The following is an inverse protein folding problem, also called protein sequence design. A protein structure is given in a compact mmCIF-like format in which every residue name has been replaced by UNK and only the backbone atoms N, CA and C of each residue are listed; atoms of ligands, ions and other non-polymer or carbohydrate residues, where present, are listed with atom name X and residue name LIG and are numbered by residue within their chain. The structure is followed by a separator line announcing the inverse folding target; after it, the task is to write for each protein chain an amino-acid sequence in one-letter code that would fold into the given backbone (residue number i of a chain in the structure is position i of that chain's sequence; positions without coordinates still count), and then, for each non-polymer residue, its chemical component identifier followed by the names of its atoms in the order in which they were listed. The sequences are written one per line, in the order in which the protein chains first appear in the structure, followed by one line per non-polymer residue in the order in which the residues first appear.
data_IF_289093167636
#
_entry.id   IF_289093167636
#
_cell.length_a   1.000
_cell.length_b   1.000
_cell.length_c   1.000
_cell.angle_alpha   90.00
_cell.angle_beta   90.00
_cell.angle_gamma   90.00
#
_symmetry.space_group_name_H-M   'P 1'
#
loop_
_entity.id
_entity.type
_entity.pdbx_description
1 polymer ?
#
# COMPACT_ATOMS: atom_id res chain seq x y z
N UNK A 1 -3.02 -20.30 -5.10
CA UNK A 1 -3.27 -19.55 -6.10
C UNK A 1 -4.06 -18.44 -5.76
N UNK A 2 -3.26 -17.21 -6.36
CA UNK A 2 -3.65 -15.85 -5.86
C UNK A 2 -4.79 -15.65 -6.23
N UNK A 3 -5.74 -14.61 -5.83
CA UNK A 3 -7.18 -14.12 -6.15
C UNK A 3 -7.08 -13.53 -7.64
N UNK A 4 -7.79 -14.29 -8.52
CA UNK A 4 -7.54 -14.43 -9.79
C UNK A 4 -8.60 -12.00 -10.61
N UNK A 5 -7.51 -11.61 -11.17
CA UNK A 5 -8.20 -10.51 -11.72
C UNK A 5 -10.01 -10.30 -11.80
N UNK A 6 -10.63 -11.08 -12.92
CA UNK A 6 -11.69 -11.17 -12.42
C UNK A 6 -12.91 -11.46 -11.51
N UNK A 7 -12.04 -11.38 -10.54
CA UNK A 7 -12.70 -11.09 -9.46
C UNK A 7 -13.06 -9.30 -8.78
N UNK A 8 -12.04 -8.89 -8.68
CA UNK A 8 -12.04 -7.72 -9.10
C UNK A 8 -12.51 -6.67 -9.93
N UNK A 9 -12.64 -7.05 -11.21
CA UNK A 9 -13.27 -6.62 -12.31
C UNK A 9 -14.63 -6.53 -12.08
N UNK A 10 -15.34 -7.76 -11.55
CA UNK A 10 -16.55 -8.01 -11.01
C UNK A 10 -17.10 -6.95 -10.12
N UNK A 11 -15.90 -6.82 -8.71
CA UNK A 11 -16.64 -5.95 -7.68
C UNK A 11 -16.06 -4.41 -8.16
N UNK A 12 -15.53 -3.83 -8.99
CA UNK A 12 -15.81 -2.73 -9.59
C UNK A 12 -16.79 -2.25 -10.66
N UNK A 13 -17.24 -3.13 -11.65
CA UNK A 13 -18.15 -3.20 -12.34
C UNK A 13 -19.76 -3.16 -11.37
N UNK A 14 -19.80 -3.94 -10.30
CA UNK A 14 -21.19 -3.61 -9.88
C UNK A 14 -21.01 -2.43 -8.82
N UNK A 15 -20.10 -2.37 -8.51
CA UNK A 15 -20.21 -0.96 -7.42
C UNK A 15 -19.11 -0.32 -7.69
N UNK A 16 -18.75 0.51 -7.51
CA UNK A 16 -17.81 1.92 -7.48
C UNK A 16 -16.65 1.87 -6.62
N UNK A 17 -17.26 1.71 -5.25
CA UNK A 17 -16.83 1.75 -4.08
C UNK A 17 -17.29 0.38 -3.18
N UNK A 18 -16.60 -0.55 -3.56
CA UNK A 18 -16.88 -2.25 -3.05
C UNK A 18 -17.37 -2.24 -1.55
N UNK A 19 -15.66 -1.58 -1.07
CA UNK A 19 -15.65 -1.58 0.32
C UNK A 19 -16.58 -0.93 1.06
N UNK A 20 -16.68 0.77 0.58
CA UNK A 20 -17.13 1.99 1.02
C UNK A 20 -15.92 3.08 1.69
N UNK A 21 -15.04 2.77 1.05
CA UNK A 21 -13.81 3.57 1.41
C UNK A 21 -14.19 5.25 1.60
N UNK A 22 -15.05 5.60 0.87
CA UNK A 22 -15.47 7.04 1.12
C UNK A 22 -16.77 6.79 1.99
N UNK A 23 -17.40 6.16 2.57
CA UNK A 23 -18.30 6.47 4.21
C UNK A 23 -18.25 6.15 5.02
N UNK A 24 -17.35 4.81 5.19
CA UNK A 24 -17.40 4.15 6.45
C UNK A 24 -16.85 4.85 7.67
N UNK A 25 -16.50 4.84 8.63
CA UNK A 25 -15.65 5.20 9.72
C UNK A 25 -14.29 4.80 10.04
N UNK A 26 -14.27 3.74 9.79
CA UNK A 26 -13.46 2.61 9.78
C UNK A 26 -12.53 2.85 8.48
N UNK A 27 -12.59 2.76 7.36
CA UNK A 27 -11.93 3.28 6.12
C UNK A 27 -11.23 4.32 6.35
N UNK A 28 -12.06 5.92 6.66
CA UNK A 28 -11.26 6.69 7.58
C UNK A 28 -10.56 6.95 8.55
N UNK A 29 -10.91 6.30 9.36
CA UNK A 29 -9.98 6.01 10.06
C UNK A 29 -8.25 5.25 9.97
N UNK A 30 -8.94 3.88 9.25
CA UNK A 30 -7.76 2.70 8.60
C UNK A 30 -6.67 4.26 7.93
N UNK A 31 -7.19 4.73 6.52
CA UNK A 31 -6.08 5.86 6.19
C UNK A 31 -5.67 6.84 7.26
N UNK A 32 -6.32 7.44 7.89
CA UNK A 32 -5.87 8.50 8.92
C UNK A 32 -4.64 8.03 9.40
N UNK A 33 -4.54 6.54 10.51
CA UNK A 33 -3.56 6.09 10.63
C UNK A 33 -2.49 5.88 9.89
N UNK A 34 -2.12 5.18 8.88
CA UNK A 34 -1.60 4.46 7.15
C UNK A 34 -1.06 6.30 7.93
N UNK A 35 -1.65 7.31 7.33
CA UNK A 35 -0.82 8.40 7.11
C UNK A 35 0.06 8.91 8.65
N UNK A 36 -0.12 8.75 9.35
CA UNK A 36 0.01 8.78 11.05
C UNK A 36 1.33 8.16 10.94
N UNK A 37 1.39 6.73 10.77
CA UNK A 37 2.47 5.90 10.76
C UNK A 37 3.75 6.79 10.01
N UNK A 38 3.92 7.34 8.96
CA UNK A 38 4.59 7.71 8.11
C UNK A 38 5.81 8.73 8.90
N UNK A 39 7.08 8.33 9.08
CA UNK A 39 7.64 9.19 9.82
C UNK A 39 8.54 10.24 8.69
N UNK A 40 8.22 10.54 7.83
CA UNK A 40 8.87 11.71 6.79
C UNK A 40 7.25 12.72 6.54
N UNK A 41 7.87 13.78 7.11
CA UNK A 41 6.52 15.02 6.38
C UNK A 41 6.33 14.62 4.79
N UNK A 42 7.32 14.33 3.73
CA UNK A 42 6.89 14.51 2.66
C UNK A 42 8.35 13.15 1.84
N UNK A 43 7.53 12.64 1.18
CA UNK A 43 8.35 11.76 -0.40
C UNK A 43 8.75 12.26 -1.58
N UNK A 44 10.09 11.93 -1.79
CA UNK A 44 10.15 12.14 -3.15
C UNK A 44 9.50 11.58 -4.18
N UNK A 45 9.46 10.01 -3.85
CA UNK A 45 8.46 9.06 -4.75
C UNK A 45 8.02 7.84 -4.19
N UNK A 46 6.72 8.18 -4.11
CA UNK A 46 5.76 6.64 -3.94
C UNK A 46 5.15 6.22 -4.58
N UNK A 47 5.11 5.08 -4.15
CA UNK A 47 4.56 3.92 -5.27
C UNK A 47 3.47 3.42 -4.30
N UNK A 48 2.36 2.73 -4.76
CA UNK A 48 0.80 2.28 -4.11
C UNK A 48 0.19 1.31 -4.82
N UNK A 49 0.84 -0.29 -4.70
CA UNK A 49 -0.06 -1.21 -5.43
C UNK A 49 -1.22 -1.40 -5.36
N UNK A 50 -2.37 -1.62 -6.30
CA UNK A 50 -3.56 -1.77 -5.40
C UNK A 50 -4.66 -0.74 -4.85
N UNK A 51 -4.36 0.40 -5.69
CA UNK A 51 -4.72 1.45 -5.31
C UNK A 51 -6.21 1.86 -5.49
N UNK A 52 -7.06 0.68 -5.21
CA UNK A 52 -8.42 0.47 -6.10
C UNK A 52 -9.14 1.84 -6.56
N UNK A 53 -10.34 2.56 -5.64
CA UNK A 53 -10.71 3.74 -6.46
C UNK A 53 -9.53 5.28 -6.39
N UNK A 54 -8.96 4.91 -5.32
CA UNK A 54 -7.87 6.15 -5.47
C UNK A 54 -8.12 6.97 -3.94
N UNK A 55 -9.00 6.28 -2.56
CA UNK A 55 -8.89 7.08 -1.78
C UNK A 55 -7.62 7.02 -0.69
N UNK A 56 -7.01 6.51 -0.64
CA UNK A 56 -6.26 6.73 -0.27
C UNK A 56 -5.12 7.25 -1.15
N UNK A 57 -4.47 7.07 -2.02
CA UNK A 57 -3.54 7.90 -3.26
C UNK A 57 -3.85 9.37 -3.02
N UNK A 58 -5.28 9.60 -3.04
CA UNK A 58 -5.59 11.16 -2.45
C UNK A 58 -5.11 11.56 -1.24
N UNK A 59 -4.65 10.58 -0.25
CA UNK A 59 -4.44 11.84 0.75
C UNK A 59 -2.96 11.21 0.84
N UNK A 60 -2.72 10.05 0.01
CA UNK A 60 -0.75 10.30 -0.38
C UNK A 60 -0.14 11.24 -0.75
N UNK A 61 -0.62 11.97 -1.99
CA UNK A 61 -0.57 12.88 -3.24
C UNK A 61 -0.06 13.91 -2.35
N UNK A 62 -0.90 14.66 -1.47
CA UNK A 62 0.18 16.04 -0.76
C UNK A 62 1.13 15.48 -0.28
N UNK A 63 1.78 14.14 0.14
CA UNK A 63 2.68 13.82 1.07
C UNK A 63 3.85 13.41 -0.18
N UNK A 64 3.94 13.61 -1.17
CA UNK A 64 4.89 13.27 -1.97
C UNK A 64 5.00 14.56 -3.14
N UNK A 65 6.35 14.30 -4.09
CA UNK A 65 6.59 15.21 -5.06
C UNK A 65 6.05 14.64 -6.52
N UNK A 66 6.22 12.71 -6.21
CA UNK A 66 5.55 12.21 -7.37
C UNK A 66 5.09 11.18 -6.97
N UNK A 67 3.70 10.24 -7.00
CA UNK A 67 3.06 9.11 -6.39
C UNK A 67 2.72 8.59 -7.97
N UNK A 68 3.49 7.29 -7.88
CA UNK A 68 2.78 5.66 -8.97
C UNK A 68 1.42 5.34 -8.45
N UNK A 69 0.98 4.77 -8.69
CA UNK A 69 -0.41 3.77 -8.28
C UNK A 69 -0.46 2.84 -8.99
N UNK A 70 -1.10 1.87 -8.69
CA UNK A 70 -1.62 1.07 -10.62
C UNK A 70 -2.54 -0.19 -9.07
N UNK A 71 -3.79 -0.29 -10.09
CA UNK A 71 -4.60 -1.91 -9.78
C UNK A 71 -4.63 -2.38 -11.24
N UNK A 72 -5.35 -4.10 -10.70
CA UNK A 72 -5.52 -4.72 -11.64
C UNK A 72 -7.07 -4.73 -12.43
N UNK A 73 -8.13 -4.11 -11.92
CA UNK A 73 -9.25 -3.94 -12.07
C UNK A 73 -9.19 -2.61 -13.12
N UNK A 74 -9.56 -2.61 -14.15
CA UNK A 74 -9.73 -1.37 -14.99
C UNK A 74 -10.87 -0.51 -14.70
N UNK A 75 -11.81 -0.89 -14.25
CA UNK A 75 -12.59 0.49 -13.84
C UNK A 75 -12.07 1.12 -12.17
N UNK A 76 -11.62 0.20 -11.76
CA UNK A 76 -10.54 0.96 -10.43
C UNK A 76 -9.56 1.65 -10.73
N UNK A 77 -8.81 1.40 -11.87
CA UNK A 77 -7.82 2.46 -12.25
C UNK A 77 -8.26 3.35 -13.10
N UNK A 78 -9.58 3.87 -13.82
CA UNK A 78 -10.79 4.57 -14.08
C UNK A 78 -11.19 5.94 -12.80
N UNK A 79 -11.28 5.08 -12.12
CA UNK A 79 -11.90 5.71 -10.83
C UNK A 79 -10.53 6.46 -9.75
N UNK A 80 -9.45 5.26 -9.85
CA UNK A 80 -8.51 6.38 -9.32
C UNK A 80 -8.00 7.92 -10.15
N UNK A 81 -8.23 7.26 -11.29
CA UNK A 81 -7.53 8.23 -12.45
C UNK A 81 -8.77 9.91 -11.75
N UNK A 82 -9.60 9.42 -12.07
CA UNK A 82 -10.70 10.67 -11.90
C UNK A 82 -10.55 11.45 -10.38
N UNK A 83 -10.25 11.13 -9.24
CA UNK A 83 -10.38 11.11 -7.79
C UNK A 83 -8.95 11.88 -7.87
N UNK A 84 -8.06 11.47 -8.29
CA UNK A 84 -6.51 12.16 -8.73
C UNK A 84 -6.27 13.66 -9.84
N UNK A 85 -7.46 13.64 -10.36
CA UNK A 85 -6.93 14.53 -11.40
C UNK A 85 -6.70 16.35 -11.14
N UNK A 86 -6.70 16.08 -9.72
CA UNK A 86 -6.64 17.60 -9.31
C UNK A 86 -4.74 17.21 -8.56
N UNK A 87 -4.22 16.33 -8.83
CA UNK A 87 -2.49 16.44 -8.44
C UNK A 87 -2.18 15.69 -9.59
N UNK A 88 -1.37 16.71 -10.60
CA UNK A 88 -0.55 16.61 -12.01
C UNK A 88 0.73 15.76 -11.85
N UNK A 89 1.47 15.74 -10.32
CA UNK A 89 2.34 14.90 -10.03
C UNK A 89 1.67 13.58 -10.08
N UNK A 90 0.40 12.76 -9.97
CA UNK A 90 0.42 11.29 -9.46
C UNK A 90 -0.25 10.79 -10.89
N UNK A 91 0.47 9.45 -11.19
CA UNK A 91 -0.09 8.34 -12.00
C UNK A 91 -0.25 7.28 -11.80
N UNK A 92 -1.43 7.27 -12.72
CA UNK A 92 -2.20 5.63 -12.57
C UNK A 92 -1.88 4.63 -13.32
N UNK A 93 -1.39 3.64 -13.28
CA UNK A 93 -1.65 2.44 -14.46
C UNK A 93 -2.66 1.08 -13.97
N UNK A 94 -2.53 0.44 -15.16
CA UNK A 94 -3.32 -0.63 -14.88
C UNK A 94 -2.41 -1.99 -14.89
N UNK A 95 -1.99 -2.16 -14.04
CA UNK A 95 -1.02 -3.63 -13.79
C UNK A 95 -1.45 -4.45 -12.90
N UNK A 96 -0.94 -5.53 -13.52
CA UNK A 96 -0.96 -6.82 -12.63
C UNK A 96 0.18 -7.18 -11.85
N UNK A 97 0.29 -7.19 -10.28
CA UNK A 97 1.54 -7.71 -9.74
C UNK A 97 1.49 -9.24 -9.12
N UNK A 98 2.75 -9.12 -8.97
CA UNK A 98 3.83 -9.05 -9.40
C UNK A 98 4.74 -8.95 -10.75
N UNK A 99 3.52 -9.27 -11.65
CA UNK A 99 4.49 -10.13 -12.95
C UNK A 99 4.62 -8.37 -13.43
N UNK A 100 4.06 -7.31 -13.10
CA UNK A 100 4.04 -5.92 -14.51
C UNK A 100 4.62 -4.61 -13.50
N UNK A 101 5.66 -5.38 -12.13
CA UNK A 101 6.01 -4.37 -11.49
C UNK A 101 6.71 -3.16 -12.01
N UNK A 102 6.53 -1.79 -11.55
CA UNK A 102 6.86 -0.41 -12.36
C UNK A 102 8.43 -0.39 -12.28
N UNK A 103 9.13 0.28 -12.70
CA UNK A 103 10.20 0.37 -12.94
C UNK A 103 10.57 1.85 -12.38
N UNK A 104 11.80 1.59 -11.86
CA UNK A 104 12.04 2.75 -10.61
C UNK A 104 12.38 2.60 -9.16
N UNK A 105 12.72 4.20 -8.82
CA UNK A 105 13.18 3.94 -7.25
C UNK A 105 12.12 4.81 -6.48
N UNK A 106 11.92 4.22 -5.39
CA UNK A 106 10.76 4.93 -4.68
C UNK A 106 11.19 4.78 -2.79
N UNK A 107 11.19 6.12 -2.43
CA UNK A 107 11.25 6.50 -1.06
C UNK A 107 10.30 6.02 -0.04
N UNK A 108 8.93 5.78 -0.74
CA UNK A 108 8.38 5.30 0.14
C UNK A 108 7.30 4.24 -0.76
N UNK A 109 7.13 2.38 -0.46
CA UNK A 109 6.56 1.89 -0.96
C UNK A 109 5.06 1.24 -0.12
N UNK A 110 3.97 1.85 -0.18
CA UNK A 110 2.46 1.34 0.47
C UNK A 110 1.78 -0.08 0.15
N UNK A 111 1.78 -0.86 0.99
CA UNK A 111 1.16 -1.88 0.53
C UNK A 111 -0.39 -2.33 1.14
N UNK A 112 -1.63 -1.64 1.24
CA UNK A 112 -2.78 -1.38 1.75
C UNK A 112 -3.60 -2.23 0.85
N UNK A 113 -4.03 -3.10 1.95
CA UNK A 113 -5.17 -4.18 1.84
C UNK A 113 -5.02 -5.09 0.36
N UNK A 114 -4.01 -5.66 0.16
CA UNK A 114 -3.13 -5.97 -1.13
C UNK A 114 -2.57 -7.32 -0.98
N UNK A 115 -1.92 -7.49 0.11
CA UNK A 115 -1.26 -8.77 -0.26
C UNK A 115 -1.53 -10.33 0.65
N UNK A 116 -2.61 -10.28 1.13
CA UNK A 116 -3.80 -11.61 1.83
C UNK A 116 -4.34 -11.97 0.58
N UNK A 117 -4.23 -11.52 -0.68
CA UNK A 117 -4.82 -11.52 -2.05
C UNK A 117 -3.68 -12.28 -2.89
N UNK A 118 -2.81 -12.25 -2.47
CA UNK A 118 -1.37 -12.86 -3.15
C UNK A 118 -1.22 -14.35 -2.45
N UNK A 119 -0.96 -15.87 -2.76
CA UNK A 119 -0.48 -16.54 -2.51
C UNK A 119 1.39 -16.36 -1.72
N UNK A 120 1.67 -17.64 -1.61
CA UNK A 120 2.85 -17.57 -1.03
C UNK A 120 3.93 -17.34 -2.28
N UNK A 121 3.82 -17.43 -3.51
CA UNK A 121 5.06 -17.37 -4.13
C UNK A 121 4.97 -16.14 -4.61
N UNK A 122 3.73 -15.64 -5.49
CA UNK A 122 3.65 -14.27 -5.93
C UNK A 122 3.99 -13.19 -4.62
N UNK A 123 3.30 -13.63 -3.01
CA UNK A 123 3.73 -12.61 -2.28
C UNK A 123 5.22 -12.16 -1.98
N UNK A 124 6.32 -13.67 -1.92
CA UNK A 124 7.62 -13.66 -1.93
C UNK A 124 7.53 -13.23 -2.97
N UNK A 125 7.55 -13.02 -4.63
CA UNK A 125 8.11 -12.18 -5.83
C UNK A 125 7.65 -10.98 -5.39
N UNK A 126 6.48 -10.45 -5.12
CA UNK A 126 6.03 -8.90 -4.86
C UNK A 126 7.21 -8.10 -3.59
N UNK A 127 7.54 -9.25 -2.62
CA UNK A 127 8.16 -8.28 -1.45
C UNK A 127 9.80 -8.37 -2.44
N UNK A 128 10.41 -9.07 -3.20
CA UNK A 128 11.55 -9.08 -3.65
C UNK A 128 11.55 -7.66 -4.98
N UNK A 129 10.85 -8.03 -5.48
CA UNK A 129 10.69 -7.01 -6.16
C UNK A 129 10.17 -5.38 -5.35
N UNK A 130 9.80 -5.39 -4.14
CA UNK A 130 9.02 -4.26 -3.44
C UNK A 130 11.02 -3.68 -2.91
N UNK A 131 11.83 -4.66 -2.87
CA UNK A 131 12.86 -4.53 -1.86
C UNK A 131 14.17 -3.98 -3.04
N UNK A 132 14.06 -4.72 -3.96
CA UNK A 132 14.65 -4.11 -5.14
C UNK A 132 14.49 -2.63 -5.52
N UNK A 133 13.26 -2.53 -5.53
CA UNK A 133 12.71 -0.74 -6.01
C UNK A 133 12.40 0.19 -4.80
N UNK A 134 12.59 -0.20 -3.72
CA UNK A 134 13.42 0.97 -2.37
C UNK A 134 14.49 1.41 -2.95
N UNK A 135 14.42 2.76 -2.72
CA UNK A 135 15.84 3.63 -2.41
C UNK A 135 16.78 3.34 -1.23
N UNK A 136 17.80 3.75 -1.47
CA UNK A 136 18.71 3.48 -0.24
C UNK A 136 18.42 3.38 1.55
N UNK A 137 17.44 4.76 1.38
CA UNK A 137 16.94 5.27 2.33
C UNK A 137 15.53 4.98 3.00
N UNK A 138 15.24 4.29 1.34
CA UNK A 138 13.50 3.63 1.36
C UNK A 138 12.61 3.05 2.65
N UNK A 139 11.11 3.58 2.69
CA UNK A 139 10.56 2.77 3.23
C UNK A 139 9.41 1.71 2.69
N UNK A 140 8.75 0.87 3.51
CA UNK A 140 7.75 -0.30 3.58
C UNK A 140 6.76 0.02 4.19
N UNK A 141 5.42 0.64 4.04
CA UNK A 141 4.50 0.41 5.01
C UNK A 141 3.69 -0.78 4.21
N UNK A 142 2.97 -1.48 5.44
CA UNK A 142 2.09 -2.18 5.09
C UNK A 142 0.17 -2.25 6.24
N UNK A 143 -0.73 -2.04 5.61
CA UNK A 143 -1.77 -2.08 6.30
C UNK A 143 -2.80 -2.94 5.56
N UNK A 144 -3.08 -3.82 6.76
CA UNK A 144 -3.95 -5.10 6.85
C UNK A 144 -5.60 -5.16 7.46
N UNK A 145 -6.45 -5.39 7.01
CA UNK A 145 -7.70 -5.82 7.64
C UNK A 145 -7.33 -7.37 8.52
N UNK A 146 -7.68 -7.78 9.42
CA UNK A 146 -7.23 -8.91 10.05
C UNK A 146 -8.41 -10.04 9.97
N UNK A 147 -9.22 -9.53 10.19
CA UNK A 147 -10.89 -10.41 9.99
C UNK A 147 -10.43 -11.54 8.94
N UNK A 148 -10.55 -12.87 9.01
CA UNK A 148 -10.26 -13.67 8.24
C UNK A 148 -11.00 -13.55 6.69
N UNK A 149 -10.50 -13.08 5.43
CA UNK A 149 -11.75 -13.05 4.41
C UNK A 149 -11.59 -14.46 3.74
N UNK A 150 -13.20 -14.81 3.28
CA UNK A 150 -13.04 -16.19 2.97
C UNK A 150 -12.44 -15.84 0.84
N UNK A 151 -12.22 -16.73 0.66
CA UNK A 151 -11.47 -17.01 -0.62
C UNK A 151 -9.97 -16.18 -0.83
N UNK A 152 -8.77 -15.92 0.45
CA UNK A 152 -7.78 -15.26 0.25
C UNK A 152 -7.03 -16.33 0.75
N UNK A 153 -5.72 -16.31 0.02
CA UNK A 153 -4.75 -17.59 0.63
C UNK A 153 -3.84 -17.27 1.71
N UNK A 154 -4.52 -15.86 2.30
CA UNK A 154 -3.35 -15.92 3.61
C UNK A 154 -4.57 -14.22 4.49
N UNK A 155 -4.01 -14.75 5.82
CA UNK A 155 -4.35 -13.61 6.78
C UNK A 155 -3.66 -12.62 6.78
N UNK A 156 -4.13 -11.11 7.22
CA UNK A 156 -2.85 -9.81 7.43
C UNK A 156 -1.80 -10.69 8.27
N UNK A 157 -2.23 -11.59 9.63
CA UNK A 157 -1.16 -11.75 10.47
C UNK A 157 0.42 -12.25 9.77
N UNK A 158 -0.32 -13.64 8.72
CA UNK A 158 0.95 -14.26 8.03
C UNK A 158 1.27 -13.45 7.03
N UNK A 159 0.68 -12.57 6.09
CA UNK A 159 1.26 -11.58 5.40
C UNK A 159 2.73 -10.24 6.06
N UNK A 160 1.90 -9.74 7.24
CA UNK A 160 2.88 -9.28 8.28
C UNK A 160 4.12 -9.85 9.19
N UNK A 161 3.87 -11.24 9.26
CA UNK A 161 4.85 -12.21 9.92
C UNK A 161 6.19 -12.35 8.47
N UNK A 162 5.45 -12.43 7.64
CA UNK A 162 6.15 -12.68 6.19
C UNK A 162 7.13 -11.35 5.60
N UNK A 163 6.54 -10.03 5.74
CA UNK A 163 7.46 -9.27 5.61
C UNK A 163 8.55 -9.02 6.85
N UNK A 164 7.86 -9.21 7.64
CA UNK A 164 8.85 -9.03 9.02
C UNK A 164 10.09 -9.72 8.70
N UNK A 165 9.96 -11.17 8.33
CA UNK A 165 11.00 -12.11 8.03
C UNK A 165 12.17 -11.76 6.68
N UNK A 166 11.14 -11.17 5.97
CA UNK A 166 12.15 -11.01 4.49
C UNK A 166 12.53 -9.64 4.24
N UNK A 167 11.98 -8.71 4.93
CA UNK A 167 12.43 -7.15 4.27
C UNK A 167 13.70 -6.95 4.72
N UNK A 168 14.38 -8.04 5.88
CA UNK A 168 15.61 -7.61 6.45
C UNK A 168 15.66 -6.01 7.02
N UNK A 169 14.76 -5.21 7.12
CA UNK A 169 14.48 -3.43 7.55
C UNK A 169 14.16 -3.43 8.78
N UNK A 170 14.73 -2.70 9.89
CA UNK A 170 14.02 -2.09 11.08
C UNK A 170 12.87 -1.90 10.63
N UNK A 171 11.67 -2.43 12.10
CA UNK A 171 10.12 -2.14 11.83
C UNK A 171 9.93 -0.73 12.95
N UNK A 172 10.02 0.07 12.59
CA UNK A 172 10.57 1.77 13.22
C UNK A 172 9.05 2.22 13.61
N UNK A 173 7.74 1.79 13.09
CA UNK A 173 6.65 2.36 14.25
C UNK A 173 5.55 0.75 13.51
N UNK A 174 4.72 0.75 14.69
CA UNK A 174 3.58 -0.57 14.49
C UNK A 174 2.51 0.47 15.01
N UNK A 175 0.76 0.13 14.38
CA UNK A 175 -0.23 -0.23 15.09
C UNK A 175 -0.98 -1.14 15.01
N UNK A 176 -1.52 -1.98 15.52
CA UNK A 176 -2.10 -2.59 15.74
C UNK A 176 -3.76 -2.53 16.80
N UNK A 177 -4.75 -3.38 16.29
CA UNK A 177 -6.36 -3.26 16.88
C UNK A 177 -6.58 -4.94 16.87
N UNK A 178 -7.93 -5.31 17.15
CA UNK A 178 -8.37 -6.25 16.44
C UNK A 178 -9.04 -6.14 15.12
N UNK A 179 -8.74 -4.75 14.09
CA UNK A 179 -9.33 -5.31 13.30
C UNK A 179 -8.42 -4.97 12.24
N UNK A 180 -7.18 -4.17 12.54
CA UNK A 180 -6.22 -3.59 11.39
C UNK A 180 -4.87 -3.96 11.95
N UNK A 181 -3.99 -3.99 11.16
CA UNK A 181 -2.23 -3.92 11.35
C UNK A 181 -1.73 -3.26 10.27
N UNK A 182 -1.10 -2.61 11.10
CA UNK A 182 -0.30 -1.24 10.11
C UNK A 182 1.56 -1.70 10.97
N UNK A 183 2.47 -1.76 9.76
CA UNK A 183 3.31 -1.69 10.21
C UNK A 183 4.42 -1.23 9.06
N UNK A 184 5.43 -0.19 9.26
CA UNK A 184 6.44 1.00 8.98
C UNK A 184 7.78 0.07 9.20
N UNK A 185 8.61 0.13 8.20
CA UNK A 185 10.00 -0.59 8.15
C UNK A 185 10.64 0.55 7.03
N UNK A 186 11.81 0.49 7.80
CA UNK A 186 12.59 1.91 6.81
C UNK A 186 14.34 1.01 6.74
N UNK A 187 14.63 1.67 5.85
CA UNK A 187 16.33 1.41 5.88
C UNK A 187 17.05 2.49 6.48
N UNK A 188 16.51 3.61 7.23
CA UNK A 188 16.93 4.70 8.03
C UNK A 188 16.63 4.49 9.43
N UNK A 189 17.20 4.15 10.22
CA UNK A 189 16.98 3.74 11.47
C UNK A 189 16.87 4.93 12.35
N UNK A 190 17.60 6.09 11.94
CA UNK A 190 16.80 7.44 12.67
C UNK A 190 15.47 8.06 12.90
N UNK A 191 15.11 8.00 13.86
CA UNK A 191 13.75 8.86 14.88
C UNK A 191 13.51 9.94 14.20
N UNK A 192 12.03 10.23 14.04
CA UNK A 192 12.20 11.21 13.91
C UNK A 192 11.66 12.46 14.51
N UNK A 193 12.48 12.40 16.39
CA UNK A 193 13.03 13.30 16.92
C UNK A 193 14.66 13.57 16.46
N UNK A 194 15.12 12.39 15.90
CA UNK A 194 16.77 12.75 15.31
C UNK A 194 16.88 13.75 14.24
N UNK A 195 15.85 13.31 12.87
CA UNK A 195 15.24 13.73 11.91
C UNK A 195 15.57 15.68 12.18
N UNK A 196 14.06 15.83 13.40
CA UNK A 196 13.94 17.06 14.01
C UNK A 196 15.31 18.02 14.67
N UNK A 197 16.69 17.15 15.13
CA UNK A 197 17.19 18.12 15.95
C UNK A 197 17.15 17.82 17.27
N UNK A 198 15.61 16.95 17.86
CA UNK A 198 15.48 16.94 19.38
C UNK A 198 16.61 15.91 20.13
N UNK A 199 16.78 15.53 19.70
CA UNK A 199 18.19 14.58 20.41
C UNK A 199 19.07 13.61 18.80
#
# INVERSE_FOLDING_TARGET
MSVATPYFDQLFADNEDPWAFRQRWYERRKRALTLALLTRPRYASVFEPGCANGELSAELAPRCDRLLCCDTASAAVALAKMRLLGFAHAQVQHSRLPEQWPTGRFDLIVLSELCYYLDADDLGSLIDRALASLTDDGQLLACHWRAPIDGCPQTADQVHALLHQRLGMENVARYHDCDVLLDLWSRDHRSVATHEGLR
#
